data_IF_086214572541
#
_entry.id   IF_086214572541
#
_cell.length_a   1.000
_cell.length_b   1.000
_cell.length_c   1.000
_cell.angle_alpha   90.00
_cell.angle_beta   90.00
_cell.angle_gamma   90.00
#
_symmetry.space_group_name_H-M   'P 1'
#
loop_
_entity.id
_entity.type
_entity.pdbx_description
1 polymer ?
#
# COMPACT_ATOMS: atom_id res chain seq x y z
N UNK A 1 10.36 4.94 25.50
CA UNK A 1 12.03 5.19 25.54
C UNK A 1 12.30 6.85 24.21
N UNK A 2 12.30 7.52 25.36
CA UNK A 2 12.65 9.24 24.67
C UNK A 2 13.68 8.83 23.70
N UNK A 3 13.88 8.97 22.52
CA UNK A 3 14.81 8.82 21.77
C UNK A 3 15.60 9.57 22.57
N UNK A 4 17.30 9.29 22.17
CA UNK A 4 18.11 9.64 23.03
C UNK A 4 18.40 11.09 22.13
N UNK A 5 19.35 12.06 22.71
CA UNK A 5 19.18 13.18 21.89
C UNK A 5 20.27 13.45 20.51
N UNK A 6 21.10 12.56 20.57
CA UNK A 6 21.58 12.60 19.07
C UNK A 6 21.22 11.74 18.04
N UNK A 7 19.99 11.01 18.53
CA UNK A 7 18.82 10.45 17.62
C UNK A 7 17.85 10.95 17.34
N UNK A 8 17.50 11.99 18.64
CA UNK A 8 16.42 12.75 18.17
C UNK A 8 16.98 14.13 16.87
N UNK A 9 18.46 14.49 17.34
CA UNK A 9 18.91 15.72 16.22
C UNK A 9 19.22 15.18 15.28
N UNK A 10 19.63 14.09 14.62
CA UNK A 10 19.91 13.33 13.57
C UNK A 10 18.33 13.30 12.86
N UNK A 11 17.52 12.37 13.41
CA UNK A 11 16.37 12.71 12.65
C UNK A 11 15.70 14.30 12.28
N UNK A 12 15.83 15.04 13.46
CA UNK A 12 15.68 16.57 13.18
C UNK A 12 16.28 16.89 12.03
N UNK A 13 17.72 16.98 11.87
CA UNK A 13 18.49 17.02 10.61
C UNK A 13 17.94 16.53 9.50
N UNK A 14 17.34 15.25 8.93
CA UNK A 14 17.52 14.59 8.45
C UNK A 14 15.37 15.12 8.00
N UNK A 15 14.91 15.91 8.25
CA UNK A 15 13.69 16.34 7.75
C UNK A 15 13.90 17.66 7.62
N UNK A 16 13.04 17.73 6.27
CA UNK A 16 12.48 19.33 6.36
C UNK A 16 11.90 20.01 7.53
N UNK A 17 12.21 21.35 7.18
CA UNK A 17 11.58 22.36 8.42
C UNK A 17 9.93 22.87 8.38
N UNK A 18 9.61 22.26 7.08
CA UNK A 18 7.66 22.40 7.30
C UNK A 18 7.30 20.78 7.66
N UNK A 19 7.91 19.77 7.77
CA UNK A 19 7.75 18.77 8.58
C UNK A 19 7.15 18.63 10.39
N UNK A 20 7.34 19.68 11.17
CA UNK A 20 6.49 19.87 12.11
C UNK A 20 6.76 19.29 13.05
N UNK A 21 7.91 18.10 13.31
CA UNK A 21 8.19 16.88 14.28
C UNK A 21 6.71 15.93 14.36
N UNK A 22 6.30 15.88 13.43
CA UNK A 22 4.89 14.72 13.43
C UNK A 22 5.19 14.43 12.29
N UNK A 23 5.79 12.83 12.80
CA UNK A 23 6.08 11.92 11.33
C UNK A 23 4.74 11.23 10.71
N UNK A 24 3.88 11.73 10.98
CA UNK A 24 2.58 10.95 10.71
C UNK A 24 2.14 12.16 9.33
N UNK A 25 2.76 13.46 9.32
CA UNK A 25 2.80 14.33 8.08
C UNK A 25 3.43 13.77 7.00
N UNK A 26 4.66 13.19 7.23
CA UNK A 26 5.35 12.75 6.23
C UNK A 26 5.47 11.63 5.43
N UNK A 27 3.94 11.25 4.96
CA UNK A 27 3.31 10.09 3.95
C UNK A 27 4.09 10.04 2.28
N UNK A 28 4.78 11.55 1.97
CA UNK A 28 5.34 11.45 0.85
C UNK A 28 6.19 10.57 0.48
N UNK A 29 6.79 9.73 1.66
CA UNK A 29 7.51 8.52 1.56
C UNK A 29 7.06 7.38 1.12
N UNK A 30 5.59 7.57 0.78
CA UNK A 30 5.03 6.16 -0.13
C UNK A 30 5.52 5.65 -1.40
N UNK A 31 5.72 7.03 -1.95
CA UNK A 31 6.05 6.78 -3.31
C UNK A 31 7.43 6.28 -3.57
N UNK A 32 8.14 6.52 -2.60
CA UNK A 32 9.83 6.04 -3.00
C UNK A 32 9.98 4.76 -2.23
N UNK A 33 8.75 4.05 -1.78
CA UNK A 33 8.65 2.74 -1.29
C UNK A 33 8.10 1.72 -1.65
N UNK A 34 8.11 2.12 -3.17
CA UNK A 34 7.25 0.85 -3.21
C UNK A 34 8.55 -0.19 -3.77
N UNK A 35 9.56 0.03 -3.48
CA UNK A 35 11.03 -0.81 -3.54
C UNK A 35 11.05 -1.28 -2.24
N UNK A 36 10.59 -1.25 -1.05
CA UNK A 36 11.06 -1.88 -0.10
C UNK A 36 9.71 -2.14 1.26
N UNK A 37 8.53 -2.21 0.47
CA UNK A 37 7.98 -2.83 1.35
C UNK A 37 6.56 -3.40 0.05
N UNK A 38 7.09 -4.66 -0.44
CA UNK A 38 6.58 -5.63 -1.56
C UNK A 38 5.41 -6.02 -0.90
N UNK A 39 5.18 -6.62 0.22
CA UNK A 39 4.23 -7.13 1.41
C UNK A 39 2.59 -6.22 1.23
N UNK A 40 2.40 -5.38 0.64
CA UNK A 40 0.79 -4.61 0.72
C UNK A 40 0.43 -4.83 -0.55
N UNK A 41 1.05 -5.02 -1.88
CA UNK A 41 0.65 -5.63 -2.95
C UNK A 41 0.19 -7.11 -2.36
N UNK A 42 -1.08 -7.65 -2.93
CA UNK A 42 -1.49 -8.67 -2.84
C UNK A 42 -0.80 -9.98 -3.64
N UNK A 43 -0.45 -9.78 -4.30
CA UNK A 43 0.41 -10.68 -5.87
C UNK A 43 1.79 -10.38 -5.10
N UNK A 44 2.19 -9.64 -4.14
CA UNK A 44 3.52 -10.13 -3.34
C UNK A 44 3.33 -11.56 -2.37
N UNK A 45 2.11 -11.74 -2.49
CA UNK A 45 1.69 -13.46 -1.58
C UNK A 45 0.57 -13.83 -2.57
N UNK A 46 1.23 -14.04 -4.06
CA UNK A 46 0.56 -14.96 -4.92
C UNK A 46 1.17 -16.21 -5.47
N UNK A 47 0.63 -16.99 -6.65
CA UNK A 47 1.09 -17.99 -6.52
C UNK A 47 2.71 -18.10 -7.05
N UNK A 48 3.30 -19.61 -6.68
CA UNK A 48 4.58 -19.62 -6.82
C UNK A 48 4.64 -20.32 -8.49
N UNK A 49 3.98 -20.94 -8.97
CA UNK A 49 3.74 -20.98 -10.30
C UNK A 49 3.16 -20.35 -11.62
N UNK A 50 3.31 -18.79 -11.10
CA UNK A 50 3.01 -17.84 -12.09
C UNK A 50 4.10 -16.26 -11.49
N UNK A 51 4.96 -16.80 -11.00
CA UNK A 51 5.64 -15.47 -10.04
C UNK A 51 4.64 -14.94 -9.74
N UNK A 52 3.83 -14.62 -9.11
CA UNK A 52 3.15 -14.11 -8.00
C UNK A 52 2.20 -13.10 -9.36
N UNK A 53 1.95 -13.46 -10.68
CA UNK A 53 1.27 -12.77 -11.49
C UNK A 53 2.54 -12.13 -13.05
N UNK A 54 3.49 -12.65 -12.70
CA UNK A 54 4.39 -12.09 -13.51
C UNK A 54 4.84 -12.67 -14.95
N UNK A 55 4.06 -14.16 -14.70
CA UNK A 55 3.80 -14.78 -16.09
C UNK A 55 2.55 -14.56 -16.81
N UNK A 56 1.98 -13.58 -16.06
CA UNK A 56 0.46 -13.55 -16.93
C UNK A 56 0.64 -12.28 -17.64
N UNK A 57 0.35 -12.39 -18.44
CA UNK A 57 0.73 -11.19 -19.69
C UNK A 57 -0.90 -11.01 -20.35
N UNK A 58 -0.98 -9.79 -19.82
CA UNK A 58 -2.55 -8.90 -20.13
C UNK A 58 -2.66 -7.39 -20.65
N UNK A 59 -3.37 -6.80 -21.29
CA UNK A 59 -3.66 -5.58 -21.71
C UNK A 59 -3.67 -4.19 -20.79
N UNK A 60 -3.06 -3.58 -20.14
CA UNK A 60 -3.90 -2.80 -19.23
C UNK A 60 -4.20 -1.55 -20.33
N UNK A 61 -5.69 -1.38 -20.91
CA UNK A 61 -6.18 -0.55 -21.81
C UNK A 61 -5.90 -0.60 -22.52
N UNK A 62 -4.43 0.27 -23.68
CA UNK A 62 -4.02 0.03 -24.60
C UNK A 62 -2.21 -0.05 -24.50
N UNK A 63 -1.97 -0.58 -23.45
CA UNK A 63 -0.39 -1.29 -23.00
C UNK A 63 -0.46 -2.51 -22.56
N UNK A 64 0.42 -3.19 -23.18
CA UNK A 64 1.14 -4.57 -23.04
C UNK A 64 1.11 -3.69 -21.01
N UNK A 65 1.22 -5.28 -20.35
CA UNK A 65 1.83 -5.31 -19.19
C UNK A 65 1.67 -6.66 -18.62
N UNK A 66 2.50 -7.06 -17.30
CA UNK A 66 1.93 -8.37 -16.48
C UNK A 66 1.18 -8.03 -15.33
N UNK A 67 0.27 -8.83 -15.18
CA UNK A 67 -1.22 -8.93 -14.02
C UNK A 67 0.00 -8.29 -12.59
N UNK A 68 0.89 -8.63 -12.50
CA UNK A 68 1.71 -8.21 -11.10
C UNK A 68 1.91 -6.46 -11.29
N UNK A 69 2.69 -6.61 -12.43
CA UNK A 69 2.43 -5.06 -12.91
C UNK A 69 1.60 -3.77 -12.59
N UNK A 70 0.33 -4.66 -13.27
CA UNK A 70 -1.30 -4.10 -13.21
C UNK A 70 -1.16 -3.41 -11.38
N UNK A 71 -1.15 -4.21 -10.52
CA UNK A 71 -1.29 -4.49 -9.45
C UNK A 71 -0.11 -3.51 -8.65
N UNK A 72 1.21 -3.35 -8.89
CA UNK A 72 2.47 -3.10 -8.31
C UNK A 72 1.96 -1.09 -8.43
N UNK A 73 1.20 -1.12 -10.07
CA UNK A 73 1.62 0.32 -10.84
C UNK A 73 0.27 1.06 -11.06
N UNK A 74 0.01 -0.02 -12.21
CA UNK A 74 -1.18 0.59 -12.80
C UNK A 74 -2.38 1.30 -12.67
N UNK A 75 -3.01 0.49 -11.92
CA UNK A 75 -3.86 1.06 -11.00
C UNK A 75 -3.86 2.15 -10.44
N UNK A 76 -2.57 2.32 -9.87
CA UNK A 76 -2.55 3.55 -8.60
C UNK A 76 -2.01 4.79 -9.75
N UNK A 77 -0.91 4.45 -10.81
CA UNK A 77 -0.82 6.00 -12.11
C UNK A 77 -2.19 6.20 -12.79
N UNK A 78 -2.89 4.90 -13.00
CA UNK A 78 -4.86 5.52 -13.43
C UNK A 78 -5.18 6.41 -12.92
N UNK A 79 -5.55 5.86 -11.06
CA UNK A 79 -6.22 6.91 -10.65
C UNK A 79 -5.23 7.75 -9.89
N UNK A 80 -3.96 8.19 -10.33
CA UNK A 80 -3.33 9.63 -10.59
C UNK A 80 -3.80 10.69 -11.58
N UNK A 81 -4.03 9.86 -12.69
CA UNK A 81 -4.10 10.78 -13.87
C UNK A 81 -5.77 11.23 -14.08
N UNK A 82 -6.44 10.47 -13.24
CA UNK A 82 -8.21 11.10 -12.78
C UNK A 82 -8.04 12.34 -12.33
N UNK A 83 -6.76 12.97 -11.53
CA UNK A 83 -6.51 14.86 -11.34
C UNK A 83 -5.91 15.05 -12.66
N UNK A 84 -6.25 16.30 -13.03
CA UNK A 84 -5.37 17.31 -13.87
C UNK A 84 -5.20 18.56 -13.27
N UNK A 85 -3.86 19.15 -13.25
CA UNK A 85 -3.22 17.84 -13.59
C UNK A 85 -2.50 16.45 -12.91
N UNK A 86 -2.10 15.79 -13.35
CA UNK A 86 -1.57 14.50 -12.27
C UNK A 86 -1.15 14.55 -10.78
N UNK A 87 -1.91 13.77 -10.00
CA UNK A 87 -1.76 14.63 -9.02
C UNK A 87 -1.80 13.48 -7.49
N UNK A 88 -0.71 12.45 -7.34
CA UNK A 88 -0.57 11.61 -6.03
C UNK A 88 -1.12 12.34 -5.08
N UNK A 89 -0.78 13.56 -4.21
CA UNK A 89 -1.08 14.28 -3.18
C UNK A 89 -2.95 13.52 -3.04
N UNK A 90 -3.49 13.68 -3.76
CA UNK A 90 -5.24 13.69 -4.04
C UNK A 90 -4.85 12.13 -3.35
N UNK A 91 -4.43 11.29 -4.32
CA UNK A 91 -4.74 9.73 -3.90
C UNK A 91 -4.42 9.65 -2.55
N UNK A 92 -3.39 9.82 -1.55
CA UNK A 92 -3.02 10.23 -0.48
C UNK A 92 -4.13 10.65 0.21
N UNK A 93 -4.37 12.45 0.21
CA UNK A 93 -5.74 12.55 0.39
C UNK A 93 -6.88 11.56 1.04
N UNK A 94 -7.17 11.16 0.11
CA UNK A 94 -8.30 10.13 -0.26
C UNK A 94 -8.34 9.04 0.65
N UNK A 95 -7.00 8.66 0.44
CA UNK A 95 -6.55 7.45 1.41
C UNK A 95 -6.72 7.97 3.04
N UNK A 96 -6.34 9.05 3.61
CA UNK A 96 -5.64 9.49 4.97
C UNK A 96 -7.55 9.84 5.05
N UNK A 97 -8.07 10.71 4.70
CA UNK A 97 -9.38 10.60 4.66
C UNK A 97 -10.44 9.31 4.96
N UNK A 98 -10.29 8.23 4.73
CA UNK A 98 -10.87 7.36 4.59
C UNK A 98 -10.35 6.78 5.27
N UNK A 99 -9.06 6.72 6.42
CA UNK A 99 -8.51 6.20 7.27
C UNK A 99 -9.15 6.68 8.54
N UNK A 100 -9.44 8.29 8.33
CA UNK A 100 -10.73 9.10 9.46
C UNK A 100 -11.92 8.75 9.41
N UNK A 101 -12.25 8.19 8.44
CA UNK A 101 -13.72 8.04 8.48
C UNK A 101 -14.24 6.77 8.13
N UNK A 102 -14.50 6.09 6.82
CA UNK A 102 -15.08 4.91 6.53
C UNK A 102 -14.14 4.08 7.15
N UNK A 103 -12.49 4.09 7.53
CA UNK A 103 -12.03 3.10 8.30
C UNK A 103 -11.49 3.43 9.54
N UNK A 104 -12.00 4.18 10.18
CA UNK A 104 -11.66 4.74 11.35
C UNK A 104 -11.86 3.51 12.63
N UNK A 105 -12.98 2.58 12.28
CA UNK A 105 -13.34 1.81 13.39
C UNK A 105 -12.36 0.51 13.45
N UNK A 106 -12.00 0.01 11.93
CA UNK A 106 -10.97 -0.61 11.55
C UNK A 106 -9.53 -0.70 11.98
N UNK A 107 -9.27 0.85 12.13
CA UNK A 107 -7.63 1.62 12.28
C UNK A 107 -7.17 0.82 13.61
N UNK A 108 -7.61 0.28 14.86
CA UNK A 108 -7.82 -0.05 15.82
C UNK A 108 -7.00 -1.16 15.98
N UNK A 109 -7.96 -1.99 14.82
CA UNK A 109 -7.29 -3.65 14.74
C UNK A 109 -6.42 -3.93 14.07
N UNK A 110 -6.13 -2.81 12.94
CA UNK A 110 -4.92 -2.88 11.85
C UNK A 110 -3.42 -2.84 12.83
N UNK A 111 -3.58 -1.42 13.96
CA UNK A 111 -2.38 -1.23 14.80
C UNK A 111 -2.16 -2.37 15.69
N UNK A 112 -2.70 -3.21 15.75
CA UNK A 112 -2.84 -4.23 17.10
C UNK A 112 -2.24 -5.36 16.60
N UNK A 113 -1.14 -5.95 17.23
CA UNK A 113 -0.87 -7.53 16.56
C UNK A 113 -1.36 -8.56 17.87
N UNK A 114 -2.50 -9.00 17.79
CA UNK A 114 -2.67 -10.18 18.80
C UNK A 114 -1.94 -11.19 19.34
N UNK A 115 -0.29 -11.45 18.47
CA UNK A 115 0.63 -12.08 19.20
C UNK A 115 1.64 -11.54 20.08
N UNK A 116 0.98 -10.55 20.65
CA UNK A 116 1.84 -9.63 21.89
C UNK A 116 3.07 -9.37 20.95
N UNK A 117 3.26 -9.73 19.72
CA UNK A 117 4.51 -9.38 19.05
C UNK A 117 4.83 -7.48 18.75
N UNK A 118 5.91 -7.18 17.86
CA UNK A 118 6.39 -5.70 17.40
C UNK A 118 5.24 -5.60 16.09
N UNK A 119 5.24 -6.41 15.62
CA UNK A 119 4.91 -6.77 14.13
C UNK A 119 3.74 -8.18 14.13
N UNK A 120 3.18 -8.41 13.09
CA UNK A 120 2.50 -9.37 12.49
C UNK A 120 2.52 -9.58 11.13
N UNK A 121 3.20 -10.13 10.77
CA UNK A 121 3.51 -10.02 9.38
C UNK A 121 2.62 -11.42 8.45
N UNK A 122 2.57 -12.31 9.69
CA UNK A 122 1.74 -13.82 8.89
C UNK A 122 0.55 -13.51 8.59
N UNK A 123 -0.29 -12.25 9.59
CA UNK A 123 -1.64 -11.53 9.39
C UNK A 123 -1.76 -11.05 8.07
N UNK A 124 -0.48 -10.34 7.97
CA UNK A 124 -0.89 -9.35 6.63
C UNK A 124 -0.62 -9.82 5.51
N UNK A 125 0.40 -11.01 5.24
CA UNK A 125 0.63 -12.00 4.36
C UNK A 125 -0.40 -13.00 4.19
N UNK A 126 -1.73 -13.39 5.05
CA UNK A 126 -2.80 -14.04 5.16
C UNK A 126 -3.88 -13.54 4.43
N UNK A 127 -3.85 -11.84 4.64
CA UNK A 127 -4.81 -11.11 4.07
C UNK A 127 -4.19 -10.60 2.45
N UNK A 128 -3.23 -10.56 2.20
CA UNK A 128 -2.76 -10.43 0.84
C UNK A 128 -2.78 -11.61 -0.31
N UNK A 129 -2.55 -12.57 0.69
CA UNK A 129 -3.23 -13.98 -0.73
C UNK A 129 -4.71 -14.27 -0.82
N UNK A 130 -5.40 -13.57 0.49
CA UNK A 130 -7.04 -13.98 0.40
C UNK A 130 -7.18 -12.32 -1.16
N UNK A 131 -6.69 -11.20 -0.61
CA UNK A 131 -6.89 -10.54 -1.53
C UNK A 131 -6.43 -10.64 -3.13
N UNK A 132 -5.55 -11.62 -3.19
CA UNK A 132 -5.13 -11.95 -4.71
C UNK A 132 -5.81 -12.63 -5.31
N UNK A 133 -6.82 -13.92 -4.59
CA UNK A 133 -7.48 -14.85 -4.62
C UNK A 133 -8.90 -14.21 -5.31
N UNK A 134 -9.14 -13.20 -4.24
CA UNK A 134 -10.88 -13.01 -4.57
C UNK A 134 -10.39 -11.65 -5.50
N UNK A 135 -9.13 -10.87 -5.56
CA UNK A 135 -9.88 -9.22 -6.69
C UNK A 135 -8.77 -9.63 -7.53
N UNK A 136 -7.00 -10.22 -7.27
CA UNK A 136 -6.34 -9.88 -8.40
C UNK A 136 -6.47 -10.91 -9.89
N UNK A 137 -6.40 -12.13 -9.29
CA UNK A 137 -6.57 -13.26 -10.29
C UNK A 137 -7.79 -13.57 -10.63
N UNK A 138 -8.70 -13.02 -9.97
CA UNK A 138 -10.33 -13.67 -10.12
C UNK A 138 -11.04 -12.43 -11.55
N UNK A 139 -11.38 -13.57 -12.58
CA UNK A 139 -11.69 -13.46 -13.80
C UNK A 139 -10.49 -12.73 -14.74
N UNK A 140 -9.12 -12.83 -14.43
CA UNK A 140 -8.39 -12.97 -15.00
C UNK A 140 -7.42 -14.18 -15.79
N UNK A 141 -7.43 -14.00 -17.23
CA UNK A 141 -6.83 -15.04 -18.06
C UNK A 141 -5.35 -14.86 -18.76
N UNK A 142 -4.50 -15.32 -19.59
CA UNK A 142 -3.88 -15.01 -20.43
C UNK A 142 -4.10 -14.31 -21.64
N UNK A 143 -3.50 -13.04 -21.73
CA UNK A 143 -4.31 -11.92 -23.29
C UNK A 143 -5.42 -11.57 -22.41
N UNK A 144 -5.74 -11.41 -21.20
CA UNK A 144 -6.82 -10.73 -20.84
C UNK A 144 -6.73 -8.84 -21.24
N UNK A 145 -7.52 -8.28 -21.51
CA UNK A 145 -7.57 -6.83 -21.83
C UNK A 145 -8.46 -6.28 -20.46
N UNK A 146 -7.71 -5.53 -19.71
CA UNK A 146 -7.65 -4.94 -18.63
C UNK A 146 -8.28 -3.39 -18.34
N UNK A 147 -9.45 -3.17 -18.20
CA UNK A 147 -10.30 -1.82 -18.49
C UNK A 147 -11.14 -1.36 -17.16
N UNK A 148 -12.01 -0.27 -17.30
CA UNK A 148 -12.50 0.16 -16.35
C UNK A 148 -13.67 -0.57 -15.26
N UNK A 149 -14.07 -2.12 -16.04
CA UNK A 149 -14.53 -2.77 -15.06
C UNK A 149 -14.06 -3.44 -13.85
N UNK A 150 -12.71 -4.03 -14.65
CA UNK A 150 -11.39 -4.19 -13.44
C UNK A 150 -11.02 -3.14 -12.98
N UNK A 151 -9.93 -2.45 -13.22
CA UNK A 151 -9.73 -0.80 -12.39
C UNK A 151 -10.90 -0.46 -11.52
N UNK A 152 -12.25 -0.01 -11.41
CA UNK A 152 -12.85 0.53 -10.67
C UNK A 152 -13.27 -0.29 -9.52
N UNK A 153 -13.26 -1.98 -9.91
CA UNK A 153 -13.29 -2.78 -8.71
C UNK A 153 -12.30 -3.16 -8.09
N UNK A 154 -11.17 -2.63 -8.64
CA UNK A 154 -9.89 -3.16 -7.85
C UNK A 154 -9.27 -2.30 -7.33
N UNK A 155 -9.61 -0.49 -7.25
CA UNK A 155 -9.43 0.50 -6.94
C UNK A 155 -8.99 0.22 -5.58
N UNK A 156 -10.55 0.13 -5.01
CA UNK A 156 -11.09 0.04 -3.33
C UNK A 156 -10.27 -0.71 -2.74
N UNK A 157 -9.51 -1.95 -3.26
CA UNK A 157 -8.78 -2.94 -2.39
C UNK A 157 -7.22 -2.33 -2.53
N UNK A 158 -6.60 -1.69 -3.65
CA UNK A 158 -5.65 -1.31 -3.77
C UNK A 158 -5.50 -0.44 -2.67
N UNK A 159 -5.71 0.59 -2.62
CA UNK A 159 -6.65 1.86 -1.66
C UNK A 159 -6.38 1.12 -0.25
N UNK A 160 -7.13 0.16 0.29
CA UNK A 160 -7.06 -0.52 1.55
C UNK A 160 -5.99 -1.15 1.79
N UNK A 161 -5.53 -1.79 1.31
CA UNK A 161 -4.33 -2.03 1.36
C UNK A 161 -2.89 -1.36 1.94
N UNK A 162 -2.91 0.20 0.74
CA UNK A 162 -1.86 0.93 1.41
C UNK A 162 -1.91 1.64 2.49
N UNK A 163 -3.46 1.74 2.95
CA UNK A 163 -4.28 2.24 3.93
C UNK A 163 -3.62 1.21 5.29
N UNK A 164 -3.73 -0.30 5.29
CA UNK A 164 -3.62 -0.92 6.14
C UNK A 164 -1.75 -1.00 6.26
N UNK A 165 -0.58 -0.90 5.36
CA UNK A 165 0.28 -1.02 5.14
C UNK A 165 0.99 0.25 5.71
N UNK A 166 0.15 1.38 5.49
CA UNK A 166 0.94 2.95 6.21
C UNK A 166 0.79 3.14 7.83
N UNK A 167 -0.80 2.37 8.17
CA UNK A 167 -0.84 2.17 9.77
C UNK A 167 -0.04 1.60 10.44
N UNK A 168 0.04 0.23 9.48
CA UNK A 168 0.88 -0.77 10.35
C UNK A 168 2.23 -0.56 10.67
N UNK A 169 3.05 0.13 9.67
CA UNK A 169 4.76 0.41 9.63
C UNK A 169 4.28 1.36 10.62
N UNK A 170 3.62 2.62 10.84
CA UNK A 170 3.37 3.83 11.90
C UNK A 170 3.47 2.62 13.51
N UNK A 171 2.42 1.62 13.20
CA UNK A 171 2.43 1.33 14.51
C UNK A 171 3.25 0.28 14.88
N UNK A 172 4.02 -0.46 14.23
CA UNK A 172 5.26 -1.04 14.40
C UNK A 172 6.67 -0.48 14.92
N UNK A 173 6.82 1.06 13.93
CA UNK A 173 7.59 1.89 14.30
C UNK A 173 7.19 2.53 15.60
N UNK A 174 6.20 2.63 16.20
CA UNK A 174 6.22 3.06 17.57
C UNK A 174 6.17 2.29 18.48
N UNK A 175 6.27 0.76 18.19
CA UNK A 175 6.21 0.00 19.31
C UNK A 175 8.07 -0.49 19.40
N UNK A 176 8.34 -0.73 18.10
CA UNK A 176 9.92 -0.48 18.34
C UNK A 176 10.57 0.67 19.01
N UNK A 177 10.72 1.98 18.65
CA UNK A 177 11.24 2.79 19.55
C UNK A 177 10.22 3.52 20.78
N UNK A 178 9.40 2.90 21.31
CA UNK A 178 8.85 3.08 22.24
C UNK A 178 9.51 2.30 23.26
#
# INVERSE_FOLDING_TARGET
ARLNKVAADVVKKLLPVSAGNDLGSLCSWADRVKIRYRWSSPLHVGFTSDKGGNTINVTWYNRKAVLHHVWDSSIIETEEKTFCPADVNQVINNIQLNITTIWAKQVKAWETCPLRQKTCPNIYASESVKAACQWAYKGVRQGSVLQDAYFRSRLPIVSLRLAQAGVRLAATLNKIFK
#
